data_IF_985667834415
#
_entry.id   IF_985667834415
#
_cell.length_a   1.000
_cell.length_b   1.000
_cell.length_c   1.000
_cell.angle_alpha   90.00
_cell.angle_beta   90.00
_cell.angle_gamma   90.00
#
_symmetry.space_group_name_H-M   'P 1'
#
loop_
_entity.id
_entity.type
_entity.pdbx_description
1 polymer ?
#
# COMPACT_ATOMS: atom_id res chain seq x y z
N UNK A 1 -49.63 73.54 -29.47
CA UNK A 1 -49.20 73.75 -28.02
C UNK A 1 -48.73 72.32 -27.67
N UNK A 2 -47.75 71.74 -28.62
CA UNK A 2 -47.22 69.91 -28.34
C UNK A 2 -45.76 69.65 -28.24
N UNK A 3 -45.57 70.75 -27.61
CA UNK A 3 -43.37 70.47 -27.51
C UNK A 3 -43.08 70.57 -26.16
N UNK A 4 -43.76 70.89 -24.79
CA UNK A 4 -43.64 70.37 -23.67
C UNK A 4 -43.79 69.47 -22.99
N UNK A 5 -44.89 68.62 -23.43
CA UNK A 5 -45.08 67.17 -22.41
C UNK A 5 -44.28 65.83 -23.06
N UNK A 6 -43.47 66.43 -24.31
CA UNK A 6 -42.03 65.12 -24.24
C UNK A 6 -40.92 65.46 -23.62
N UNK A 7 -40.65 66.86 -23.32
CA UNK A 7 -39.32 66.63 -22.80
C UNK A 7 -39.57 66.54 -21.33
N UNK A 8 -40.41 66.88 -20.74
CA UNK A 8 -41.50 66.71 -19.24
C UNK A 8 -41.03 65.12 -19.56
N UNK A 9 -41.56 64.11 -20.17
CA UNK A 9 -41.62 62.44 -20.23
C UNK A 9 -40.06 62.38 -20.09
N UNK A 10 -38.71 62.35 -21.28
CA UNK A 10 -37.61 62.15 -21.16
C UNK A 10 -36.93 62.55 -19.94
N UNK A 11 -37.30 63.57 -19.10
CA UNK A 11 -36.45 64.31 -17.95
C UNK A 11 -37.09 62.71 -16.71
N UNK A 12 -38.12 62.62 -16.87
CA UNK A 12 -39.01 61.90 -15.98
C UNK A 12 -38.62 60.07 -16.23
N UNK A 13 -38.16 59.96 -17.47
CA UNK A 13 -37.94 58.59 -17.73
C UNK A 13 -36.35 58.45 -17.42
N UNK A 14 -35.54 59.15 -17.82
CA UNK A 14 -33.82 59.59 -17.35
C UNK A 14 -33.67 59.69 -15.89
N UNK A 15 -34.92 60.39 -14.98
CA UNK A 15 -34.34 60.23 -13.95
C UNK A 15 -34.99 58.89 -13.12
N UNK A 16 -35.79 57.94 -13.45
CA UNK A 16 -36.30 56.51 -13.14
C UNK A 16 -34.90 55.41 -13.37
N UNK A 17 -34.56 55.59 -14.72
CA UNK A 17 -33.18 54.92 -15.31
C UNK A 17 -31.79 55.03 -14.34
N UNK A 18 -31.85 56.66 -13.74
CA UNK A 18 -30.48 56.84 -13.28
C UNK A 18 -30.94 56.81 -11.81
N UNK A 19 -31.49 56.00 -11.00
CA UNK A 19 -32.22 55.63 -10.01
C UNK A 19 -32.64 54.41 -9.69
N UNK A 20 -32.28 53.60 -10.67
CA UNK A 20 -32.57 51.88 -10.37
C UNK A 20 -30.75 51.71 -9.99
N UNK A 21 -30.18 51.78 -10.98
CA UNK A 21 -28.51 51.25 -10.22
C UNK A 21 -28.41 51.08 -8.88
N UNK A 22 -28.37 52.31 -8.15
CA UNK A 22 -28.27 52.35 -6.45
C UNK A 22 -29.07 51.47 -5.92
N UNK A 23 -30.04 50.46 -6.09
CA UNK A 23 -31.20 49.63 -5.34
C UNK A 23 -30.65 48.84 -5.33
N UNK A 24 -30.10 48.39 -6.16
CA UNK A 24 -29.35 47.03 -6.87
C UNK A 24 -28.15 46.27 -6.14
N UNK A 25 -27.75 47.41 -5.49
CA UNK A 25 -26.26 47.03 -4.43
C UNK A 25 -26.70 46.97 -3.35
N UNK A 26 -27.75 46.72 -2.73
CA UNK A 26 -27.66 46.89 -1.46
C UNK A 26 -28.33 45.35 -0.91
N UNK A 27 -27.47 44.14 -1.60
CA UNK A 27 -27.54 43.13 -1.01
C UNK A 27 -27.33 43.03 0.44
N UNK A 28 -28.27 43.11 1.64
CA UNK A 28 -27.76 42.98 2.51
C UNK A 28 -26.65 41.97 3.29
N UNK A 29 -25.49 42.54 3.93
CA UNK A 29 -24.76 41.72 4.31
C UNK A 29 -25.12 40.44 5.14
N UNK A 30 -25.99 40.11 5.58
CA UNK A 30 -26.68 38.64 5.43
C UNK A 30 -26.79 37.64 4.18
N UNK A 31 -26.57 38.07 3.13
CA UNK A 31 -26.67 37.26 2.08
C UNK A 31 -25.11 37.33 1.52
N UNK A 32 -24.41 37.65 2.25
CA UNK A 32 -22.35 37.42 1.70
C UNK A 32 -22.00 35.80 1.80
N UNK A 33 -22.34 34.90 1.31
CA UNK A 33 -20.77 33.64 1.08
C UNK A 33 -20.43 33.73 3.03
N UNK A 34 -21.29 32.89 3.56
CA UNK A 34 -20.92 31.89 4.70
C UNK A 34 -21.99 31.46 4.82
N UNK A 35 -22.02 30.07 5.60
CA UNK A 35 -21.28 29.07 6.16
C UNK A 35 -21.77 27.69 6.46
N UNK A 36 -22.11 27.20 6.02
CA UNK A 36 -21.86 25.55 5.90
C UNK A 36 -20.69 25.41 6.02
N UNK A 37 -20.38 25.07 6.99
CA UNK A 37 -19.27 23.95 7.06
C UNK A 37 -20.29 22.79 6.24
N UNK A 38 -20.39 22.08 5.56
CA UNK A 38 -21.35 20.99 4.79
C UNK A 38 -20.45 20.36 5.87
N UNK A 39 -21.42 19.65 6.83
CA UNK A 39 -21.61 18.72 7.91
C UNK A 39 -21.27 17.17 6.76
N UNK A 40 -20.61 16.60 6.26
CA UNK A 40 -21.07 15.84 5.05
C UNK A 40 -21.80 14.43 5.92
N UNK A 41 -21.25 14.10 7.36
CA UNK A 41 -21.99 13.11 8.27
C UNK A 41 -23.44 13.90 8.96
N UNK A 42 -24.21 14.56 8.33
CA UNK A 42 -25.64 15.19 8.80
C UNK A 42 -26.19 16.37 7.37
N UNK A 43 -25.60 15.47 6.27
CA UNK A 43 -26.36 16.39 5.15
C UNK A 43 -27.04 15.91 4.00
N UNK A 44 -27.37 14.80 4.76
CA UNK A 44 -28.25 14.17 3.73
C UNK A 44 -28.31 12.96 2.32
N UNK A 45 -26.68 12.86 2.31
CA UNK A 45 -26.15 12.64 1.06
C UNK A 45 -24.82 11.73 1.14
N UNK A 46 -24.81 11.05 0.68
CA UNK A 46 -23.47 10.18 0.92
C UNK A 46 -22.42 10.88 -0.47
N UNK A 47 -21.67 11.60 0.73
CA UNK A 47 -20.50 12.40 -0.09
C UNK A 47 -19.53 11.82 -0.33
N UNK A 48 -18.95 10.12 0.11
CA UNK A 48 -17.49 9.59 -0.72
C UNK A 48 -18.41 8.27 -1.61
N UNK A 49 -19.32 8.15 -1.51
CA UNK A 49 -20.30 7.23 -2.67
C UNK A 49 -20.07 5.64 -2.14
N UNK A 50 -19.79 4.93 -0.70
CA UNK A 50 -19.56 3.85 -0.17
C UNK A 50 -20.87 2.97 -0.13
N UNK A 51 -22.23 3.75 -0.48
CA UNK A 51 -23.63 3.88 -0.32
C UNK A 51 -23.94 3.65 1.24
N UNK A 52 -23.37 4.31 1.90
CA UNK A 52 -23.70 4.54 3.88
C UNK A 52 -24.13 5.89 3.40
N UNK A 53 -25.20 6.73 4.59
CA UNK A 53 -25.08 7.90 4.52
C UNK A 53 -25.35 8.48 5.94
N UNK A 54 -24.76 9.65 6.24
CA UNK A 54 -24.51 10.36 7.78
C UNK A 54 -24.57 9.35 8.91
N UNK A 55 -23.95 10.27 9.63
CA UNK A 55 -24.26 9.39 11.00
C UNK A 55 -25.42 9.02 11.67
N UNK A 56 -25.24 7.84 11.85
CA UNK A 56 -24.56 6.92 12.59
C UNK A 56 -24.05 5.26 11.33
N UNK A 57 -24.93 5.82 10.20
CA UNK A 57 -25.22 4.57 9.38
C UNK A 57 -24.19 4.70 8.63
N UNK A 58 -23.67 5.54 8.27
CA UNK A 58 -21.93 5.92 7.83
C UNK A 58 -20.99 5.08 8.90
N UNK A 59 -20.02 4.46 8.22
CA UNK A 59 -19.29 4.23 9.12
C UNK A 59 -17.79 5.49 9.37
N UNK A 60 -17.93 5.93 7.92
CA UNK A 60 -16.81 7.18 8.32
C UNK A 60 -16.86 8.14 9.37
N UNK A 61 -18.66 8.01 9.35
CA UNK A 61 -19.05 9.44 10.49
C UNK A 61 -18.39 8.50 11.76
N UNK A 62 -17.97 9.16 12.34
CA UNK A 62 -17.22 8.89 14.05
C UNK A 62 -18.60 9.83 14.56
N UNK A 63 -18.91 10.94 14.11
CA UNK A 63 -19.64 12.00 14.58
C UNK A 63 -20.98 12.71 13.48
N UNK A 64 -21.81 13.47 13.75
CA UNK A 64 -22.65 14.05 13.13
C UNK A 64 -22.18 15.20 13.01
N UNK A 65 -21.41 15.60 13.14
CA UNK A 65 -19.91 17.25 12.65
C UNK A 65 -19.17 16.96 12.25
N UNK A 66 -18.78 15.69 11.55
CA UNK A 66 -17.54 15.26 11.18
C UNK A 66 -17.76 15.93 9.39
N UNK A 67 -16.58 16.23 8.77
CA UNK A 67 -16.76 17.43 7.26
C UNK A 67 -16.81 16.53 6.51
N UNK A 68 -16.25 15.09 6.71
CA UNK A 68 -16.00 14.12 5.48
C UNK A 68 -16.91 12.34 6.64
N UNK A 69 -17.40 11.75 5.51
CA UNK A 69 -18.18 10.39 5.33
C UNK A 69 -16.61 9.50 5.61
N UNK A 70 -15.32 9.75 5.13
CA UNK A 70 -14.47 9.09 5.25
C UNK A 70 -13.77 8.92 6.69
N UNK A 71 -13.21 7.73 7.16
CA UNK A 71 -12.72 7.79 8.51
C UNK A 71 -10.96 6.96 8.31
N UNK A 72 -10.52 8.26 8.58
CA UNK A 72 -8.61 7.38 8.69
C UNK A 72 -8.16 6.81 9.62
N UNK A 73 -9.01 5.93 10.37
CA UNK A 73 -9.00 4.85 11.03
C UNK A 73 -9.29 3.55 10.76
N UNK A 74 -9.77 3.63 9.36
CA UNK A 74 -10.40 1.92 9.13
C UNK A 74 -9.86 2.30 7.06
N UNK A 75 -8.68 1.36 7.29
CA UNK A 75 -7.95 1.21 5.83
C UNK A 75 -8.88 1.41 4.79
N UNK A 76 -10.20 0.20 4.39
CA UNK A 76 -11.28 0.69 3.77
C UNK A 76 -12.19 1.90 3.50
N UNK A 77 -11.49 2.45 3.91
CA UNK A 77 -12.52 3.97 4.19
C UNK A 77 -11.80 5.54 4.64
N UNK A 78 -10.43 4.68 4.02
CA UNK A 78 -9.80 6.54 4.94
C UNK A 78 -9.17 7.36 3.52
N UNK A 79 -9.45 6.42 1.91
CA UNK A 79 -9.25 7.92 1.09
C UNK A 79 -7.62 6.88 0.50
N UNK A 80 -6.88 6.45 1.39
CA UNK A 80 -5.39 6.25 0.86
C UNK A 80 -5.17 4.49 0.25
N UNK A 81 -4.53 4.19 -0.72
CA UNK A 81 -4.09 2.79 -0.46
C UNK A 81 -3.17 2.37 0.51
N UNK A 82 -3.76 1.90 1.45
CA UNK A 82 -2.94 1.34 2.42
C UNK A 82 -2.22 0.38 2.36
N UNK A 83 -2.53 -0.60 1.61
CA UNK A 83 -1.67 -2.05 0.72
C UNK A 83 -0.28 -1.52 0.33
N UNK A 84 -0.95 -1.22 -0.93
CA UNK A 84 -0.09 -0.23 -2.29
C UNK A 84 0.02 -1.20 -3.57
N UNK A 85 -1.48 -2.13 -3.50
CA UNK A 85 -1.77 -2.76 -4.60
C UNK A 85 -2.48 -1.57 -5.62
N UNK A 86 -2.46 -0.50 -5.72
CA UNK A 86 -3.23 1.01 -6.72
C UNK A 86 -4.66 0.55 -6.40
N UNK A 87 -4.91 -0.07 -6.00
CA UNK A 87 -6.37 0.29 -5.58
C UNK A 87 -7.05 1.11 -3.95
N UNK A 88 -7.99 1.40 -4.06
CA UNK A 88 -8.22 2.33 -2.43
C UNK A 88 -9.90 1.85 -2.27
N UNK A 89 -9.55 1.78 -1.09
CA UNK A 89 -10.70 1.85 0.00
C UNK A 89 -12.02 0.98 -0.55
N UNK A 90 -12.86 1.05 -0.97
CA UNK A 90 -14.52 0.51 -1.87
C UNK A 90 -13.67 0.10 -3.16
N UNK A 91 -12.76 0.22 -3.72
CA UNK A 91 -12.38 -0.08 -4.95
C UNK A 91 -11.25 -1.38 -4.51
N UNK A 92 -10.80 -1.27 -3.55
CA UNK A 92 -10.02 -2.49 -3.05
C UNK A 92 -10.70 -3.83 -3.17
N UNK A 93 -10.26 -5.42 -3.65
CA UNK A 93 -10.44 -6.14 -3.34
C UNK A 93 -10.20 -7.24 -1.86
N UNK A 94 -9.45 -6.72 -1.18
CA UNK A 94 -9.44 -6.91 0.42
C UNK A 94 -10.20 -6.34 1.02
N UNK A 95 -10.90 -5.29 0.43
CA UNK A 95 -12.19 -4.33 1.61
C UNK A 95 -13.28 -5.43 1.22
N UNK A 96 -13.91 -5.89 2.01
CA UNK A 96 -14.38 -6.31 2.53
C UNK A 96 -15.80 -6.27 3.16
N UNK A 97 -15.98 -4.67 2.91
CA UNK A 97 -16.91 -4.08 3.34
C UNK A 97 -16.02 -2.35 4.00
N UNK A 98 -16.82 -1.34 4.01
CA UNK A 98 -15.82 0.36 4.56
C UNK A 98 -15.82 0.23 6.01
N UNK A 99 -16.16 -0.97 6.85
CA UNK A 99 -16.49 -1.33 8.56
C UNK A 99 -15.08 -2.28 8.19
N UNK A 100 -14.42 -2.29 7.20
CA UNK A 100 -12.65 -3.36 7.15
C UNK A 100 -11.91 -2.29 7.29
N UNK A 101 -10.61 -2.93 8.32
CA UNK A 101 -9.44 -2.37 8.67
C UNK A 101 -8.58 -3.30 8.33
N UNK A 102 -8.87 -4.02 7.60
CA UNK A 102 -7.45 -4.22 6.90
C UNK A 102 -8.19 -4.76 5.11
N UNK A 103 -6.80 -3.42 4.46
CA UNK A 103 -7.23 -3.44 2.97
C UNK A 103 -6.64 -4.70 2.20
N UNK A 104 -6.01 -5.06 2.87
CA UNK A 104 -5.14 -6.55 2.18
C UNK A 104 -5.76 -7.70 1.87
N UNK A 105 -5.22 -8.09 0.36
CA UNK A 105 -6.01 -9.31 -0.23
C UNK A 105 -5.92 -10.54 0.19
N UNK A 106 -5.21 -10.79 1.70
CA UNK A 106 -4.64 -11.95 2.30
C UNK A 106 -6.05 -12.96 2.61
N UNK A 107 -4.95 -14.42 1.86
CA UNK A 107 -5.93 -15.36 2.07
C UNK A 107 -6.63 -15.84 0.50
N UNK A 108 -6.66 -15.37 -0.23
CA UNK A 108 -6.95 -15.60 -1.65
C UNK A 108 -6.28 -16.49 -2.87
N UNK A 109 -5.36 -16.52 -2.03
CA UNK A 109 -4.16 -17.65 -2.95
C UNK A 109 -3.67 -16.79 -3.69
N UNK A 110 -3.11 -15.52 -3.90
CA UNK A 110 -2.46 -14.19 -4.41
C UNK A 110 -1.63 -13.79 -3.89
N UNK A 111 -0.33 -13.48 -3.94
CA UNK A 111 0.95 -12.50 -3.61
C UNK A 111 0.88 -11.60 -4.16
N UNK A 112 -0.18 -10.33 -3.60
CA UNK A 112 -0.31 -9.11 -4.23
C UNK A 112 -0.32 -8.02 -3.24
N UNK A 113 -0.77 -6.61 -3.91
CA UNK A 113 -0.99 -5.58 -2.49
C UNK A 113 0.01 -5.83 -1.54
N UNK A 114 1.38 -5.18 -1.78
CA UNK A 114 2.33 -5.31 -0.36
C UNK A 114 1.95 -6.20 0.63
N UNK A 115 1.27 -7.08 0.12
CA UNK A 115 1.74 -8.64 0.96
C UNK A 115 3.05 -9.05 1.09
N UNK A 116 3.56 -9.52 2.05
CA UNK A 116 4.74 -9.94 2.73
C UNK A 116 4.26 -11.44 3.20
N UNK A 117 5.42 -12.31 2.96
CA UNK A 117 5.59 -13.49 3.96
C UNK A 117 4.79 -13.09 5.69
N UNK A 118 5.22 -12.45 6.08
CA UNK A 118 5.21 -11.69 7.13
C UNK A 118 4.21 -10.99 7.39
N UNK A 119 3.03 -10.33 7.13
CA UNK A 119 1.99 -10.09 6.95
C UNK A 119 0.77 -11.26 6.32
N UNK A 120 0.85 -11.50 5.59
CA UNK A 120 0.35 -12.42 4.62
C UNK A 120 0.73 -14.02 4.22
N UNK A 121 1.05 -14.79 5.46
CA UNK A 121 1.92 -16.19 5.63
C UNK A 121 1.29 -17.24 4.65
N UNK A 122 -0.29 -17.00 4.14
CA UNK A 122 -1.05 -17.78 3.62
C UNK A 122 -1.43 -17.91 2.16
N UNK A 123 -0.80 -16.58 1.31
CA UNK A 123 -0.28 -16.38 0.07
C UNK A 123 0.85 -16.15 -0.15
N UNK A 124 1.47 -15.44 0.23
CA UNK A 124 2.84 -14.82 0.22
C UNK A 124 4.09 -16.09 1.03
N UNK A 125 4.50 -17.07 -0.26
CA UNK A 125 5.38 -18.06 0.50
C UNK A 125 6.44 -17.57 0.49
N UNK A 126 7.29 -17.48 1.60
CA UNK A 126 9.11 -16.97 1.98
C UNK A 126 9.96 -16.93 0.58
N UNK A 127 10.39 -15.79 0.31
CA UNK A 127 10.79 -15.41 -1.03
C UNK A 127 12.29 -16.78 -0.81
N UNK A 128 12.63 -16.98 -2.26
CA UNK A 128 14.06 -17.51 -2.71
C UNK A 128 15.33 -16.78 -1.68
N UNK A 129 15.99 -17.31 -0.86
CA UNK A 129 16.96 -16.95 -0.06
C UNK A 129 18.14 -17.75 0.30
N UNK A 130 19.22 -17.12 0.53
CA UNK A 130 19.97 -18.24 0.71
C UNK A 130 21.65 -17.18 1.95
N UNK A 131 21.70 -17.84 3.06
CA UNK A 131 22.52 -17.67 3.69
C UNK A 131 23.71 -18.37 4.06
N UNK A 132 24.96 -18.52 4.31
CA UNK A 132 26.18 -19.02 4.59
C UNK A 132 27.06 -18.79 5.27
N UNK A 133 27.65 -20.00 6.24
CA UNK A 133 28.68 -19.81 7.42
C UNK A 133 29.74 -19.93 7.01
N UNK A 134 30.44 -20.17 5.92
CA UNK A 134 31.57 -20.23 5.75
C UNK A 134 32.28 -19.61 4.24
N UNK A 135 31.73 -18.53 3.95
CA UNK A 135 31.91 -17.27 2.82
C UNK A 135 32.14 -17.81 1.44
N UNK A 136 31.13 -18.74 1.32
CA UNK A 136 30.45 -19.09 -0.41
C UNK A 136 31.68 -20.83 -0.91
N UNK A 137 32.09 -20.66 -1.31
CA UNK A 137 32.65 -21.68 -1.82
C UNK A 137 34.14 -21.92 -1.50
N UNK A 138 33.79 -23.14 -0.45
CA UNK A 138 35.32 -22.68 1.17
C UNK A 138 35.29 -24.48 1.01
N UNK A 139 36.30 -24.97 0.70
CA UNK A 139 36.55 -26.20 0.45
C UNK A 139 37.32 -26.42 1.32
N UNK A 140 37.75 -25.96 2.37
CA UNK A 140 39.17 -25.45 3.69
C UNK A 140 38.10 -26.09 5.12
N UNK A 141 37.14 -25.01 5.18
CA UNK A 141 36.48 -25.19 6.15
C UNK A 141 34.89 -26.13 6.11
N UNK A 142 34.52 -26.66 7.46
CA UNK A 142 33.20 -27.16 6.83
C UNK A 142 31.88 -26.19 6.97
N UNK A 143 31.14 -25.73 6.06
CA UNK A 143 30.01 -24.83 5.87
C UNK A 143 28.75 -25.76 6.42
N UNK A 144 27.81 -24.60 5.78
CA UNK A 144 26.22 -24.61 6.22
C UNK A 144 25.55 -24.28 5.15
N UNK A 145 24.59 -23.90 4.34
CA UNK A 145 23.70 -23.18 3.53
C UNK A 145 22.64 -23.13 4.27
N UNK A 146 21.71 -22.11 4.68
CA UNK A 146 20.32 -21.98 4.84
C UNK A 146 19.52 -21.20 4.26
N UNK A 147 18.30 -21.24 4.34
CA UNK A 147 17.72 -20.42 3.62
C UNK A 147 15.98 -21.30 2.99
N UNK A 148 15.25 -19.92 2.04
CA UNK A 148 14.23 -20.88 1.65
C UNK A 148 14.91 -21.08 -0.12
N UNK A 149 13.69 -21.95 -0.59
CA UNK A 149 13.47 -22.50 -1.96
C UNK A 149 12.58 -23.06 -2.40
N UNK A 150 12.03 -22.10 -3.60
CA UNK A 150 10.21 -22.20 -3.48
C UNK A 150 9.41 -22.45 -2.41
N UNK A 151 9.20 -21.54 -1.19
CA UNK A 151 8.78 -21.07 -0.04
C UNK A 151 9.11 -22.72 1.06
N UNK A 152 9.87 -23.35 0.46
CA UNK A 152 10.76 -24.68 1.34
C UNK A 152 11.78 -24.09 2.25
N UNK A 153 11.76 -24.57 3.49
CA UNK A 153 13.20 -23.64 4.32
C UNK A 153 14.12 -25.39 4.09
N UNK A 154 15.46 -25.18 3.72
CA UNK A 154 16.03 -25.75 3.69
C UNK A 154 17.64 -25.84 4.29
N UNK A 155 18.16 -26.81 4.93
CA UNK A 155 19.36 -25.98 5.72
C UNK A 155 20.65 -27.96 5.16
N UNK A 156 21.39 -27.36 4.46
CA UNK A 156 22.59 -28.12 4.07
C UNK A 156 23.83 -28.12 4.09
N UNK A 157 24.63 -28.99 5.27
CA UNK A 157 26.21 -28.47 5.47
C UNK A 157 26.58 -29.50 4.54
N UNK A 158 28.34 -29.10 4.29
CA UNK A 158 29.15 -30.00 3.73
C UNK A 158 29.10 -31.44 4.20
N UNK A 159 29.60 -32.06 3.49
CA UNK A 159 29.88 -33.25 3.79
C UNK A 159 30.97 -34.14 2.50
N UNK A 160 31.74 -35.61 3.47
CA UNK A 160 32.58 -35.89 2.49
C UNK A 160 31.21 -37.10 2.15
N UNK A 161 31.04 -37.18 0.51
CA UNK A 161 30.47 -38.50 0.07
C UNK A 161 31.69 -39.50 -0.40
N UNK A 162 32.85 -39.36 -0.11
CA UNK A 162 34.07 -40.72 0.27
C UNK A 162 35.10 -39.63 0.78
N UNK A 163 36.23 -40.41 1.32
CA UNK A 163 37.69 -40.12 1.15
C UNK A 163 38.32 -38.79 0.51
N UNK A 164 37.79 -39.19 -0.81
CA UNK A 164 38.63 -37.85 -1.16
C UNK A 164 37.66 -36.92 -2.08
N UNK A 165 35.93 -37.16 -2.29
CA UNK A 165 35.27 -36.27 -2.81
C UNK A 165 34.39 -35.32 -1.40
N UNK A 166 34.43 -34.37 -1.61
CA UNK A 166 33.56 -33.33 -0.79
C UNK A 166 32.49 -32.55 -1.41
N UNK A 167 31.20 -33.08 -1.29
CA UNK A 167 29.99 -32.00 -1.05
C UNK A 167 30.07 -31.29 -0.93
N UNK A 168 29.74 -29.77 -1.51
CA UNK A 168 30.50 -28.32 -0.98
C UNK A 168 28.87 -27.41 -1.50
N UNK A 169 27.98 -27.32 -0.38
CA UNK A 169 27.03 -26.52 -0.45
C UNK A 169 27.51 -24.91 -0.32
N UNK A 170 26.76 -24.16 -1.21
CA UNK A 170 27.49 -22.44 -0.98
C UNK A 170 26.06 -22.01 -1.82
N UNK A 171 26.18 -20.38 -1.31
CA UNK A 171 25.02 -19.70 -1.92
C UNK A 171 25.80 -18.83 -3.17
N UNK A 172 24.73 -18.63 -4.54
CA UNK A 172 25.01 -17.93 -5.53
C UNK A 172 24.03 -17.20 -5.62
N UNK A 173 24.20 -15.68 -5.03
CA UNK A 173 23.63 -14.80 -4.40
C UNK A 173 21.58 -15.07 -3.55
N UNK A 174 20.61 -15.74 -4.36
CA UNK A 174 19.48 -15.88 -3.08
C UNK A 174 19.43 -17.42 -3.64
N UNK A 175 20.31 -18.33 -3.95
CA UNK A 175 19.87 -19.80 -4.37
C UNK A 175 21.36 -20.69 -3.71
N UNK A 176 20.75 -21.74 -2.71
CA UNK A 176 21.71 -22.73 -2.59
C UNK A 176 21.81 -23.37 -4.22
N UNK A 177 23.71 -23.84 -4.33
CA UNK A 177 24.30 -23.99 -5.07
C UNK A 177 25.39 -25.60 -4.46
N UNK A 178 24.78 -26.65 -4.84
CA UNK A 178 25.43 -27.95 -5.25
C UNK A 178 26.79 -28.05 -5.52
N UNK A 179 28.30 -28.30 -5.31
CA UNK A 179 29.58 -28.81 -6.20
C UNK A 179 30.12 -29.71 -5.21
N UNK A 180 30.28 -30.66 -6.29
CA UNK A 180 31.66 -31.84 -6.06
C UNK A 180 32.79 -31.68 -6.33
N UNK A 181 33.88 -31.51 -5.07
CA UNK A 181 35.37 -31.57 -5.09
C UNK A 181 36.19 -32.72 -4.84
N UNK A 182 36.55 -32.98 -5.97
CA UNK A 182 37.79 -34.15 -5.52
C UNK A 182 39.01 -33.57 -4.69
N UNK A 183 39.33 -33.86 -3.63
CA UNK A 183 40.26 -32.79 -2.83
C UNK A 183 41.46 -33.53 -2.80
N UNK A 184 41.65 -35.22 -3.79
CA UNK A 184 42.90 -35.69 -4.18
C UNK A 184 43.88 -34.38 -5.48
N UNK A 185 42.89 -33.63 -5.71
CA UNK A 185 43.80 -32.83 -6.52
C UNK A 185 44.10 -31.66 -6.30
N UNK A 186 44.17 -32.06 -4.63
CA UNK A 186 44.85 -30.87 -3.90
C UNK A 186 45.84 -31.25 -2.63
N UNK A 187 46.70 -32.38 -3.41
CA UNK A 187 46.75 -33.53 -2.01
C UNK A 187 46.29 -33.38 -0.60
N UNK A 188 45.09 -33.36 -0.89
CA UNK A 188 44.18 -33.78 0.18
C UNK A 188 43.17 -34.79 0.04
N UNK A 189 42.56 -35.38 1.66
CA UNK A 189 41.82 -36.25 1.55
C UNK A 189 40.40 -35.23 2.16
N UNK A 190 39.19 -35.81 2.04
CA UNK A 190 37.99 -35.05 2.56
C UNK A 190 37.49 -36.25 3.83
N UNK A 191 37.39 -34.59 4.92
CA UNK A 191 37.64 -35.57 6.46
C UNK A 191 36.42 -34.49 7.09
N UNK A 192 35.25 -35.21 7.13
CA UNK A 192 34.58 -33.80 8.32
C UNK A 192 33.79 -32.75 7.49
N UNK A 193 33.51 -33.13 6.58
CA UNK A 193 33.00 -32.13 5.28
C UNK A 193 34.05 -30.91 5.00
N UNK A 194 35.17 -31.10 4.84
CA UNK A 194 36.35 -30.20 4.10
C UNK A 194 37.72 -30.91 3.92
N UNK A 195 37.95 -30.32 2.94
CA UNK A 195 39.43 -30.77 2.28
C UNK A 195 40.02 -30.78 3.35
N UNK A 196 41.30 -31.72 4.28
CA UNK A 196 42.05 -31.30 4.50
C UNK A 196 43.74 -32.35 3.89
N UNK A 197 44.59 -31.48 4.12
CA UNK A 197 46.13 -31.69 3.40
C UNK A 197 46.56 -32.64 4.20
N UNK A 198 46.87 -33.94 3.45
CA UNK A 198 47.78 -35.03 3.86
C UNK A 198 49.01 -34.18 5.08
N UNK A 199 49.36 -34.98 6.44
CA UNK A 199 50.42 -34.26 7.34
C UNK A 199 52.01 -35.05 6.94
N UNK A 200 52.88 -34.59 6.55
CA UNK A 200 53.92 -34.82 5.97
C UNK A 200 54.99 -36.01 6.86
#
# INVERSE_FOLDING_TARGET
MKRGHAIIIAFVAIALLLLVPLALSWKPKWFSRQFWRRVACNDGIDNDGDGYTDYPADPGCKRRWDRSELNRFIECDDGIDNDGDGYIDRSDAGCSSPRDNDESNCGDGICEGGETHQTCSADCTPPDSCSETDSGFDIWNQGSTYGYRNGNAYNNTDFCDNSTSLIEYYCSGTSCSMAGVDCSNYNATCNNGACQLQPQ
#
